data_IF_425273960538
#
_entry.id   IF_425273960538
#
_cell.length_a   1.000
_cell.length_b   1.000
_cell.length_c   1.000
_cell.angle_alpha   90.00
_cell.angle_beta   90.00
_cell.angle_gamma   90.00
#
_symmetry.space_group_name_H-M   'P 1'
#
loop_
_entity.id
_entity.type
_entity.pdbx_description
1 polymer ?
#
# COMPACT_ATOMS: atom_id res chain seq x y z
N UNK A 1 23.09 -12.47 -6.86
CA UNK A 1 22.61 -11.33 -6.01
C UNK A 1 21.64 -10.79 -6.80
N UNK A 2 20.75 -10.54 -5.73
CA UNK A 2 19.99 -10.01 -6.20
C UNK A 2 20.28 -8.67 -5.89
N UNK A 3 19.73 -7.71 -6.50
CA UNK A 3 19.84 -6.37 -6.46
C UNK A 3 18.76 -6.04 -5.99
N UNK A 4 18.62 -5.28 -4.91
CA UNK A 4 17.50 -4.90 -4.66
C UNK A 4 17.61 -3.65 -4.89
N UNK A 5 16.88 -3.11 -5.24
CA UNK A 5 16.37 -2.09 -5.69
C UNK A 5 15.63 -1.49 -4.63
N UNK A 6 16.04 -0.66 -3.62
CA UNK A 6 15.32 0.24 -3.41
C UNK A 6 14.78 1.27 -3.57
N UNK A 7 13.62 1.37 -4.25
CA UNK A 7 13.29 2.51 -4.47
C UNK A 7 12.81 3.17 -3.16
N UNK A 8 13.48 4.21 -3.42
CA UNK A 8 13.53 5.15 -2.17
C UNK A 8 11.76 5.26 -1.86
N UNK A 9 10.76 4.01 -1.04
CA UNK A 9 9.73 4.45 -0.41
C UNK A 9 9.48 5.63 -0.24
N UNK A 10 9.01 6.30 -0.25
CA UNK A 10 8.20 6.91 0.43
C UNK A 10 6.92 6.75 1.12
N UNK A 11 6.96 6.56 2.66
CA UNK A 11 5.58 6.40 3.00
C UNK A 11 4.81 7.49 3.17
N UNK A 12 4.05 7.40 2.89
CA UNK A 12 2.66 8.43 2.93
C UNK A 12 1.71 8.12 3.81
N UNK A 13 1.15 9.11 4.47
CA UNK A 13 0.39 9.08 5.74
C UNK A 13 -1.12 8.56 4.55
N UNK A 14 -1.66 7.59 5.16
CA UNK A 14 -3.23 7.58 4.63
C UNK A 14 -4.04 6.75 5.68
N UNK A 15 -5.60 7.11 4.97
CA UNK A 15 -6.76 6.23 6.17
C UNK A 15 -6.87 5.36 5.50
N UNK A 16 -7.49 4.30 5.84
CA UNK A 16 -7.95 3.09 5.35
C UNK A 16 -9.17 3.00 6.55
N UNK A 17 -10.46 2.97 6.31
CA UNK A 17 -11.47 3.00 6.95
C UNK A 17 -11.64 3.30 8.15
N UNK A 18 -10.96 4.97 8.49
CA UNK A 18 -10.92 5.50 9.20
C UNK A 18 -9.88 5.55 10.30
N UNK A 19 -9.01 4.84 9.85
CA UNK A 19 -7.90 4.39 10.60
C UNK A 19 -6.62 5.18 9.93
N UNK A 20 -5.57 5.98 10.83
CA UNK A 20 -4.64 6.31 9.97
C UNK A 20 -3.62 5.30 9.48
N UNK A 21 -2.62 5.00 8.83
CA UNK A 21 -1.43 4.71 8.46
C UNK A 21 -0.74 4.97 7.75
N UNK A 22 0.52 4.31 7.32
CA UNK A 22 1.44 4.54 6.08
C UNK A 22 1.40 3.81 5.16
N UNK A 23 0.86 4.43 3.71
CA UNK A 23 1.02 3.28 2.98
C UNK A 23 2.70 3.30 2.48
N UNK A 24 2.50 1.80 2.73
CA UNK A 24 4.36 1.62 1.90
C UNK A 24 5.08 1.35 0.76
N UNK A 25 3.53 1.10 -0.02
CA UNK A 25 3.75 0.82 -1.56
C UNK A 25 2.67 0.41 -2.00
N UNK A 26 2.79 0.24 -3.36
CA UNK A 26 1.47 -0.87 -4.34
C UNK A 26 2.04 -1.74 -5.04
N UNK A 27 1.19 -2.65 -4.77
CA UNK A 27 1.91 -4.10 -5.55
C UNK A 27 0.68 -4.64 -6.20
N UNK A 28 1.04 -5.53 -7.03
CA UNK A 28 -0.07 -6.05 -8.04
C UNK A 28 -0.35 -7.41 -7.61
N UNK A 29 -1.55 -7.75 -7.23
CA UNK A 29 -2.16 -9.26 -7.03
C UNK A 29 -2.58 -9.73 -7.41
N UNK A 30 -2.83 -10.94 -7.92
CA UNK A 30 -3.79 -11.41 -8.58
C UNK A 30 -3.19 -12.26 -9.87
N UNK A 31 -4.57 -12.31 -10.47
CA UNK A 31 -3.68 -12.77 -12.49
C UNK A 31 -2.92 -13.61 -12.88
N UNK A 32 -3.38 -14.95 -11.94
CA UNK A 32 -2.99 -16.34 -12.29
C UNK A 32 -2.50 -16.05 -13.78
N UNK A 33 -3.91 -16.02 -14.11
CA UNK A 33 -3.88 -16.52 -15.30
C UNK A 33 -3.69 -14.97 -16.41
N UNK A 34 -3.47 -13.85 -15.54
CA UNK A 34 -3.51 -12.23 -16.57
C UNK A 34 -4.26 -11.90 -16.48
N UNK A 35 -5.67 -12.08 -15.76
CA UNK A 35 -6.51 -10.94 -15.51
C UNK A 35 -6.73 -10.60 -14.20
N UNK A 36 -7.92 -9.53 -14.56
CA UNK A 36 -7.97 -9.28 -12.72
C UNK A 36 -6.36 -8.71 -11.91
N UNK A 37 -5.32 -8.25 -12.13
CA UNK A 37 -4.59 -7.87 -11.33
C UNK A 37 -5.18 -6.58 -10.80
N UNK A 38 -4.64 -6.59 -10.04
CA UNK A 38 -5.53 -5.63 -9.16
C UNK A 38 -4.32 -4.99 -8.21
N UNK A 39 -4.26 -3.36 -7.95
CA UNK A 39 -3.11 -2.90 -7.31
C UNK A 39 -3.64 -3.13 -5.77
N UNK A 40 -2.91 -3.51 -4.37
CA UNK A 40 -3.01 -3.45 -3.63
C UNK A 40 -2.12 -2.46 -2.74
N UNK A 41 -2.82 -1.90 -1.95
CA UNK A 41 -2.06 -1.00 -0.90
C UNK A 41 -1.42 -1.86 0.15
N UNK A 42 -0.09 -1.84 0.53
CA UNK A 42 0.59 -2.27 2.20
C UNK A 42 0.17 -1.29 2.85
N UNK A 43 -0.28 -0.88 3.78
CA UNK A 43 -0.32 -0.35 5.16
C UNK A 43 0.02 -0.86 6.55
N UNK A 44 0.75 -0.10 7.54
CA UNK A 44 1.66 -0.18 7.70
C UNK A 44 0.52 0.89 9.37
N UNK A 45 0.06 0.41 9.94
CA UNK A 45 -0.91 1.25 11.13
C UNK A 45 0.46 1.23 12.16
N UNK A 46 0.04 2.13 13.16
CA UNK A 46 0.77 2.75 14.19
C UNK A 46 0.90 1.36 15.36
N UNK A 47 0.32 0.79 15.55
CA UNK A 47 0.33 -0.58 15.92
C UNK A 47 0.97 -1.82 15.53
N UNK A 48 1.84 -1.25 14.83
CA UNK A 48 2.74 -2.77 13.71
C UNK A 48 2.18 -3.19 13.01
N UNK A 49 0.77 -3.38 13.01
CA UNK A 49 0.28 -4.21 11.76
C UNK A 49 -0.05 -3.41 10.54
N UNK A 50 0.16 -4.95 9.77
CA UNK A 50 0.30 -4.25 8.37
C UNK A 50 -1.08 -5.05 7.86
N UNK A 51 -1.26 -4.43 6.67
CA UNK A 51 -2.47 -4.91 5.88
C UNK A 51 -2.30 -4.64 4.50
N UNK A 52 -3.23 -5.25 3.96
CA UNK A 52 -3.19 -4.90 2.47
C UNK A 52 -4.78 -4.64 1.92
N UNK A 53 -4.89 -2.95 1.20
CA UNK A 53 -5.97 -2.97 1.10
C UNK A 53 -6.08 -2.44 -0.55
N UNK A 54 -7.46 -2.60 -0.89
CA UNK A 54 -7.90 -2.03 -2.45
C UNK A 54 -7.40 -0.37 -2.70
N UNK A 55 -7.31 -0.51 -3.60
CA UNK A 55 -6.89 1.53 -4.01
C UNK A 55 -8.26 2.34 -3.58
N UNK A 56 -9.58 2.07 -3.60
CA UNK A 56 -10.74 2.20 -3.45
C UNK A 56 -10.71 2.62 -1.72
N UNK A 57 -9.97 1.94 -1.10
CA UNK A 57 -10.11 1.86 0.48
C UNK A 57 -9.00 2.50 1.07
N UNK A 58 -8.17 3.30 0.40
CA UNK A 58 -7.21 3.84 0.88
C UNK A 58 -6.77 5.45 0.29
N UNK A 59 -7.46 6.49 1.26
CA UNK A 59 -7.74 7.29 0.66
C UNK A 59 -5.89 8.45 1.35
N UNK A 60 -5.36 8.95 0.42
CA UNK A 60 -4.27 10.20 0.66
C UNK A 60 -4.87 11.18 1.73
N UNK A 61 -3.76 11.49 3.03
CA UNK A 61 -4.20 12.11 3.88
C UNK A 61 -3.26 13.61 3.18
N UNK A 62 -3.86 14.84 2.72
CA UNK A 62 -3.63 15.48 2.06
C UNK A 62 -3.40 16.61 3.36
N UNK A 63 -1.97 17.26 3.16
CA UNK A 63 -1.57 17.92 4.41
C UNK A 63 -1.78 19.63 3.54
N UNK A 64 -1.99 20.27 3.49
CA UNK A 64 -2.18 21.40 3.14
C UNK A 64 -1.42 22.78 3.66
#
# INVERSE_FOLDING_TARGET
MQVEVVVAMERRPVTVHGRYGDLIGWFQRGGFLGNNQKPVGLVEFADGTVGEYEAKEVRYVDHV
#
